data_IF_283159540766
#
_entry.id   IF_283159540766
#
_cell.length_a   1.000
_cell.length_b   1.000
_cell.length_c   1.000
_cell.angle_alpha   90.00
_cell.angle_beta   90.00
_cell.angle_gamma   90.00
#
_symmetry.space_group_name_H-M   'P 1'
#
loop_
_entity.id
_entity.type
_entity.pdbx_description
1 polymer ?
#
# COMPACT_ATOMS: atom_id res chain seq x y z
N UNK A 1 -3.11 -26.27 4.13
CA UNK A 1 -4.49 -26.70 4.06
C UNK A 1 -4.74 -25.96 1.98
N UNK A 2 -5.47 -26.38 1.87
CA UNK A 2 -5.70 -25.82 0.33
C UNK A 2 -6.34 -25.06 0.13
N UNK A 3 -6.35 -24.12 -0.99
CA UNK A 3 -7.11 -22.99 -1.60
C UNK A 3 -8.82 -23.23 -1.66
N UNK A 4 -8.72 -24.45 -1.75
CA UNK A 4 -10.51 -25.10 -1.77
C UNK A 4 -10.87 -24.69 -0.23
N UNK A 5 -9.67 -25.84 0.89
CA UNK A 5 -10.76 -25.74 2.04
C UNK A 5 -10.84 -24.56 2.38
N UNK A 6 -9.79 -23.76 2.48
CA UNK A 6 -10.04 -22.28 3.04
C UNK A 6 -11.37 -21.55 2.43
N UNK A 7 -11.81 -21.92 1.28
CA UNK A 7 -12.80 -21.00 0.88
C UNK A 7 -14.03 -21.96 1.50
N UNK A 8 -13.90 -23.12 1.66
CA UNK A 8 -15.07 -23.63 2.25
C UNK A 8 -15.49 -23.38 3.69
N UNK A 9 -14.25 -23.82 4.17
CA UNK A 9 -14.60 -22.45 6.02
C UNK A 9 -15.14 -21.46 5.93
N UNK A 10 -14.30 -20.29 5.05
CA UNK A 10 -15.11 -19.26 5.07
C UNK A 10 -16.59 -19.13 4.49
N UNK A 11 -16.75 -19.94 3.92
CA UNK A 11 -18.45 -19.73 3.11
C UNK A 11 -19.14 -20.47 4.59
N UNK A 12 -18.92 -21.50 5.27
CA UNK A 12 -19.53 -21.94 6.57
C UNK A 12 -19.46 -20.85 7.58
N UNK A 13 -18.63 -20.22 8.03
CA UNK A 13 -18.24 -19.37 8.78
C UNK A 13 -19.45 -17.75 8.44
N UNK A 14 -19.01 -17.38 7.06
CA UNK A 14 -20.21 -16.59 6.47
C UNK A 14 -21.76 -16.91 6.61
N UNK A 15 -21.92 -18.33 6.63
CA UNK A 15 -23.39 -18.58 6.49
C UNK A 15 -23.59 -18.65 7.78
N UNK A 16 -23.19 -19.20 9.02
CA UNK A 16 -22.77 -19.46 10.36
C UNK A 16 -23.33 -17.52 11.27
N UNK A 17 -22.89 -16.68 10.56
CA UNK A 17 -22.99 -15.72 11.15
C UNK A 17 -24.18 -14.49 11.06
N UNK A 18 -24.99 -14.06 12.20
CA UNK A 18 -25.44 -13.32 12.28
C UNK A 18 -24.71 -11.74 11.98
N UNK A 19 -23.82 -11.98 13.15
CA UNK A 19 -23.61 -10.36 12.98
C UNK A 19 -23.29 -9.24 11.62
N UNK A 20 -24.31 -8.34 10.98
CA UNK A 20 -24.01 -7.88 10.16
C UNK A 20 -22.62 -7.12 9.81
N UNK A 21 -22.70 -6.42 11.34
CA UNK A 21 -21.27 -5.08 10.77
C UNK A 21 -19.67 -5.81 10.61
N UNK A 22 -20.06 -7.14 11.46
CA UNK A 22 -18.44 -7.84 10.99
C UNK A 22 -18.82 -8.23 9.01
N UNK A 23 -20.04 -8.91 8.87
CA UNK A 23 -20.22 -9.48 7.29
C UNK A 23 -19.95 -8.43 6.85
N UNK A 24 -20.15 -7.06 6.77
CA UNK A 24 -20.17 -5.72 6.20
C UNK A 24 -18.62 -5.51 5.61
N UNK A 25 -17.76 -5.69 7.15
CA UNK A 25 -15.91 -5.06 7.49
C UNK A 25 -15.67 -6.49 6.19
N UNK A 26 -16.18 -7.83 6.49
CA UNK A 26 -15.31 -9.18 5.86
C UNK A 26 -16.23 -9.00 4.26
N UNK A 27 -16.69 -8.34 3.87
CA UNK A 27 -17.14 -8.19 2.59
C UNK A 27 -16.58 -6.57 1.66
N UNK A 28 -16.37 -5.51 2.79
CA UNK A 28 -15.44 -4.61 2.31
C UNK A 28 -14.16 -5.02 1.93
N UNK A 29 -13.11 -5.51 2.84
CA UNK A 29 -12.09 -6.14 2.64
C UNK A 29 -12.05 -6.73 1.15
N UNK A 30 -12.86 -7.97 1.56
CA UNK A 30 -12.94 -8.40 0.26
C UNK A 30 -12.95 -7.86 -1.14
N UNK A 31 -13.87 -7.29 -1.35
CA UNK A 31 -14.35 -6.25 -2.49
C UNK A 31 -13.56 -5.74 -2.78
N UNK A 32 -12.83 -4.82 -1.49
CA UNK A 32 -11.51 -4.19 -1.98
C UNK A 32 -10.41 -5.00 -2.53
N UNK A 33 -9.82 -5.74 -1.58
CA UNK A 33 -8.85 -6.57 -1.95
C UNK A 33 -8.45 -7.36 -3.71
N UNK A 34 -9.96 -7.74 -3.65
CA UNK A 34 -10.51 -8.41 -5.04
C UNK A 34 -10.37 -6.75 -6.42
N UNK A 35 -10.72 -6.11 -5.97
CA UNK A 35 -10.67 -4.73 -6.78
C UNK A 35 -9.52 -3.88 -6.88
N UNK A 36 -8.23 -4.19 -5.81
CA UNK A 36 -6.87 -3.50 -6.14
C UNK A 36 -5.90 -4.04 -6.83
N UNK A 37 -6.46 -4.88 -7.54
CA UNK A 37 -5.72 -6.06 -8.63
C UNK A 37 -5.64 -4.77 -10.19
N UNK A 38 -5.92 -3.68 -9.85
CA UNK A 38 -5.54 -2.76 -10.91
C UNK A 38 -4.28 -1.80 -10.59
N UNK A 39 -3.21 -2.20 -11.52
CA UNK A 39 -2.01 -1.31 -11.45
C UNK A 39 -2.33 0.19 -11.28
N UNK A 40 -1.96 0.42 -10.15
CA UNK A 40 -1.86 2.15 -9.65
C UNK A 40 -1.20 2.62 -10.98
N UNK A 41 -2.06 3.80 -12.11
CA UNK A 41 -1.56 4.49 -12.79
C UNK A 41 -1.09 6.06 -12.11
N UNK A 42 -0.05 6.35 -12.13
CA UNK A 42 0.52 7.42 -11.74
C UNK A 42 -0.41 8.62 -12.36
N UNK A 43 0.01 9.79 -11.55
CA UNK A 43 -0.66 10.97 -12.30
C UNK A 43 0.45 11.27 -13.14
N UNK A 44 0.39 12.69 -14.06
CA UNK A 44 0.97 12.87 -14.49
C UNK A 44 2.17 13.68 -13.67
N UNK A 45 1.68 14.90 -12.91
CA UNK A 45 2.46 15.33 -11.54
C UNK A 45 3.81 14.21 -11.02
N UNK A 46 3.29 13.36 -10.52
CA UNK A 46 3.41 11.81 -10.34
C UNK A 46 4.95 11.39 -11.11
N UNK A 47 4.44 11.14 -12.45
CA UNK A 47 5.36 10.88 -13.41
C UNK A 47 6.51 12.04 -13.79
N UNK A 48 6.35 13.15 -13.70
CA UNK A 48 7.53 14.27 -13.51
C UNK A 48 8.23 14.29 -13.04
N UNK A 49 7.70 14.51 -11.50
CA UNK A 49 8.75 14.42 -10.15
C UNK A 49 9.83 13.05 -10.20
N UNK A 50 9.11 11.84 -10.59
CA UNK A 50 10.21 10.90 -11.09
C UNK A 50 11.23 10.43 -11.88
N UNK A 51 10.93 11.80 -12.83
CA UNK A 51 11.51 12.22 -14.05
C UNK A 51 12.70 13.23 -13.74
N UNK A 52 12.56 13.94 -13.01
CA UNK A 52 13.10 14.87 -12.68
C UNK A 52 14.37 14.36 -10.94
N UNK A 53 13.68 13.32 -10.49
CA UNK A 53 14.03 12.47 -9.37
C UNK A 53 15.33 12.08 -9.92
N UNK A 54 15.38 11.24 -11.30
CA UNK A 54 15.65 10.29 -12.03
C UNK A 54 17.18 11.34 -12.22
N UNK A 55 17.13 12.24 -12.99
CA UNK A 55 18.11 13.35 -13.22
C UNK A 55 18.85 14.03 -12.36
N UNK A 56 18.01 14.02 -11.23
CA UNK A 56 18.87 14.25 -9.79
C UNK A 56 20.00 13.26 -9.81
N UNK A 57 19.70 12.27 -9.17
CA UNK A 57 20.68 10.97 -8.91
C UNK A 57 21.65 10.73 -10.10
N UNK A 58 21.63 11.42 -11.19
CA UNK A 58 22.41 11.48 -12.32
C UNK A 58 23.30 12.62 -12.34
N UNK A 59 23.28 13.30 -11.96
CA UNK A 59 23.55 15.20 -11.97
C UNK A 59 24.10 14.30 -10.40
N UNK A 60 24.47 13.75 -9.36
CA UNK A 60 24.75 13.74 -8.06
C UNK A 60 23.92 14.80 -7.24
N UNK A 61 22.86 14.88 -7.55
CA UNK A 61 21.87 15.19 -6.66
C UNK A 61 21.04 14.62 -5.75
N UNK A 62 21.60 14.03 -5.07
CA UNK A 62 21.21 12.86 -4.00
C UNK A 62 21.91 12.91 -2.94
N UNK A 63 20.87 12.78 -1.61
CA UNK A 63 21.81 12.42 -0.30
C UNK A 63 22.06 11.23 0.23
N UNK A 64 23.20 10.79 0.63
CA UNK A 64 22.95 9.53 1.26
C UNK A 64 22.32 9.30 2.29
N UNK A 65 22.42 8.19 3.00
CA UNK A 65 21.61 7.56 4.05
C UNK A 65 21.91 8.54 5.61
N UNK A 66 23.20 8.36 5.40
CA UNK A 66 23.84 9.73 6.87
C UNK A 66 23.75 10.97 6.60
N UNK A 67 23.57 11.84 5.65
CA UNK A 67 23.33 12.78 5.43
C UNK A 67 22.01 13.33 5.49
N UNK A 68 20.91 12.15 4.74
CA UNK A 68 19.79 12.67 5.33
C UNK A 68 19.58 12.52 6.72
N UNK A 69 20.10 11.53 7.01
CA UNK A 69 19.71 11.13 8.71
C UNK A 69 20.07 12.77 9.58
N UNK A 70 21.47 13.21 9.25
CA UNK A 70 21.97 14.07 9.87
C UNK A 70 20.59 15.45 9.66
N UNK A 71 20.55 15.73 8.47
CA UNK A 71 19.39 16.98 7.97
C UNK A 71 18.36 16.76 9.23
N UNK A 72 17.63 15.20 8.99
CA UNK A 72 16.72 15.10 10.03
C UNK A 72 16.65 15.31 11.44
N UNK A 73 17.89 15.24 12.37
CA UNK A 73 18.55 15.58 13.43
C UNK A 73 18.59 16.86 13.65
N UNK A 74 19.10 17.56 12.75
CA UNK A 74 19.56 18.65 12.58
C UNK A 74 17.56 19.69 12.95
N UNK A 75 16.72 19.48 12.28
CA UNK A 75 15.17 19.89 11.97
C UNK A 75 14.55 19.52 13.25
N UNK A 76 14.72 18.25 13.76
CA UNK A 76 14.30 17.82 14.98
C UNK A 76 14.94 18.59 16.45
N UNK A 77 15.71 19.70 16.35
CA UNK A 77 16.35 20.24 17.64
C UNK A 77 16.02 21.76 17.12
N UNK A 78 14.97 22.10 16.20
CA UNK A 78 14.28 23.36 16.42
C UNK A 78 12.97 23.39 17.20
#
# INVERSE_FOLDING_TARGET
MKTAEIREKLIREINSSDNKNLLEELYRYLDRENKTQKTYNLSDEQKLAIEEAREQINNGDYLTSEEANQEIDEWLKR
#
